data_IF_646551665866
#
_entry.id   IF_646551665866
#
_cell.length_a   1.000
_cell.length_b   1.000
_cell.length_c   1.000
_cell.angle_alpha   90.00
_cell.angle_beta   90.00
_cell.angle_gamma   90.00
#
_symmetry.space_group_name_H-M   'P 1'
#
loop_
_entity.id
_entity.type
_entity.pdbx_description
1 polymer ?
#
# COMPACT_ATOMS: atom_id res chain seq x y z
N UNK A 1 16.89 9.00 -1.88
CA UNK A 1 16.65 9.38 -3.44
C UNK A 1 15.59 10.11 -3.57
N UNK A 2 15.47 11.35 -3.91
CA UNK A 2 14.32 11.85 -4.68
C UNK A 2 13.12 10.99 -5.21
N UNK A 3 12.22 11.14 -4.68
CA UNK A 3 11.30 10.58 -5.56
C UNK A 3 10.49 11.02 -6.32
N UNK A 4 9.89 10.48 -7.49
CA UNK A 4 9.05 11.63 -8.82
C UNK A 4 8.43 12.52 -8.15
N UNK A 5 7.68 11.88 -7.09
CA UNK A 5 6.48 13.42 -6.64
C UNK A 5 7.71 14.36 -6.00
N UNK A 6 8.42 14.17 -5.56
CA UNK A 6 9.45 15.60 -5.21
C UNK A 6 9.86 16.08 -5.95
N UNK A 7 10.03 15.56 -7.18
CA UNK A 7 11.25 16.12 -8.40
C UNK A 7 10.19 16.99 -9.00
N UNK A 8 8.61 17.06 -8.73
CA UNK A 8 7.42 17.60 -9.29
C UNK A 8 6.67 18.90 -8.26
N UNK A 9 7.54 18.70 -6.93
CA UNK A 9 7.05 19.22 -6.00
C UNK A 9 5.37 18.87 -5.56
N UNK A 10 4.96 18.11 -5.56
CA UNK A 10 3.77 17.42 -5.79
C UNK A 10 3.17 17.47 -3.98
N UNK A 11 3.91 17.39 -3.47
CA UNK A 11 4.12 16.94 -1.91
C UNK A 11 3.46 18.78 -1.55
N UNK A 12 3.92 19.58 -1.76
CA UNK A 12 4.12 21.08 -1.87
C UNK A 12 2.62 21.28 -2.14
N UNK A 13 2.57 20.92 -3.10
CA UNK A 13 1.00 21.57 -4.20
C UNK A 13 0.11 21.32 -3.41
N UNK A 14 0.00 20.16 -2.49
CA UNK A 14 -1.46 19.64 -1.72
C UNK A 14 -1.22 19.39 -0.54
N UNK A 15 -0.20 20.46 0.14
CA UNK A 15 0.30 20.46 1.50
C UNK A 15 -1.00 21.36 2.49
N UNK A 16 -1.57 22.22 1.50
CA UNK A 16 -2.94 23.02 2.25
C UNK A 16 -4.11 21.84 2.15
N UNK A 17 -3.94 21.07 1.59
CA UNK A 17 -5.33 20.25 1.27
C UNK A 17 -5.47 18.71 1.19
N UNK A 18 -4.51 18.35 1.62
CA UNK A 18 -4.62 16.69 2.35
C UNK A 18 -3.66 16.62 3.77
N UNK A 19 -2.90 16.09 4.42
CA UNK A 19 -2.44 15.59 5.74
C UNK A 19 -1.73 14.20 4.74
N UNK A 20 -0.53 13.98 4.90
CA UNK A 20 0.51 13.20 4.12
C UNK A 20 1.31 12.47 4.55
N UNK A 21 1.12 11.11 4.63
CA UNK A 21 1.63 10.39 5.33
C UNK A 21 2.82 9.15 4.10
N UNK A 22 4.38 9.71 4.05
CA UNK A 22 5.10 9.15 3.02
C UNK A 22 5.67 7.91 3.53
N UNK A 23 5.08 6.92 3.25
CA UNK A 23 5.77 5.46 3.05
C UNK A 23 6.72 4.59 2.32
N UNK A 24 7.81 4.99 1.99
CA UNK A 24 8.54 4.50 0.83
C UNK A 24 8.76 2.79 0.60
N UNK A 25 8.16 2.74 -0.47
CA UNK A 25 8.06 1.26 -0.54
C UNK A 25 8.85 1.08 -2.07
N UNK A 26 9.63 0.24 -1.90
CA UNK A 26 10.63 0.15 -3.36
C UNK A 26 10.02 -0.31 -5.05
N UNK A 27 10.37 0.08 -5.92
CA UNK A 27 9.53 -0.39 -7.05
C UNK A 27 9.29 -1.58 -7.36
N UNK A 28 8.22 -2.48 -7.57
CA UNK A 28 7.77 -3.45 -7.47
C UNK A 28 8.69 -4.39 -6.54
N UNK A 29 8.45 -4.16 -5.19
CA UNK A 29 8.43 -4.99 -4.28
C UNK A 29 8.01 -4.67 -3.19
N UNK A 30 7.81 -5.75 -2.58
CA UNK A 30 6.97 -5.85 -1.18
C UNK A 30 7.83 -4.95 -0.19
N UNK A 31 6.78 -4.19 0.97
CA UNK A 31 7.58 -3.54 1.80
C UNK A 31 7.92 -4.48 2.92
N UNK A 32 9.43 -3.64 3.49
CA UNK A 32 9.34 -4.06 4.69
C UNK A 32 8.13 -4.46 6.11
N UNK A 33 7.94 -5.04 6.78
CA UNK A 33 7.34 -5.09 7.72
C UNK A 33 6.50 -4.20 8.56
N UNK A 34 8.18 -3.13 8.95
CA UNK A 34 8.09 -2.22 9.55
C UNK A 34 6.84 -1.13 8.94
N UNK A 35 7.83 -0.85 7.12
CA UNK A 35 7.43 0.20 6.62
C UNK A 35 5.63 -0.14 6.42
N UNK A 36 4.90 -1.21 6.34
CA UNK A 36 3.51 -1.92 6.75
C UNK A 36 3.26 -1.41 7.34
N UNK A 37 3.43 -1.89 8.52
CA UNK A 37 2.80 -0.85 9.91
C UNK A 37 2.72 0.05 10.14
N UNK A 38 3.95 1.22 9.71
CA UNK A 38 3.65 2.69 9.37
C UNK A 38 2.40 2.95 8.59
N UNK A 39 2.12 2.13 7.35
CA UNK A 39 1.14 2.87 6.42
C UNK A 39 -0.14 2.74 7.15
N UNK A 40 -0.27 1.03 7.57
CA UNK A 40 -1.72 0.73 8.49
C UNK A 40 -1.57 1.61 9.78
N UNK A 41 -1.02 1.78 10.43
CA UNK A 41 -1.22 2.84 11.20
C UNK A 41 -1.66 4.48 10.60
N UNK A 42 -1.15 4.88 10.02
CA UNK A 42 -1.80 6.46 9.50
C UNK A 42 -3.44 5.89 8.39
N UNK A 43 -3.28 4.66 7.94
CA UNK A 43 -4.98 4.67 7.96
C UNK A 43 -5.87 4.22 8.86
N UNK A 44 -5.18 3.89 10.33
CA UNK A 44 -6.16 3.57 11.97
C UNK A 44 -6.36 4.69 11.88
N UNK A 45 -5.24 5.43 11.94
CA UNK A 45 -5.38 7.26 12.56
C UNK A 45 -6.46 7.97 11.68
N UNK A 46 -6.34 8.08 10.55
CA UNK A 46 -7.71 8.59 9.92
C UNK A 46 -8.77 7.86 9.79
N UNK A 47 -9.06 6.94 9.93
CA UNK A 47 -10.35 6.08 10.47
C UNK A 47 -10.60 6.49 11.18
N UNK A 48 -10.09 6.37 12.86
CA UNK A 48 -10.57 6.71 13.80
C UNK A 48 -10.87 8.49 13.73
N UNK A 49 -10.38 8.94 13.10
CA UNK A 49 -10.78 10.33 12.84
C UNK A 49 -11.74 10.50 12.07
N UNK A 50 -12.81 9.53 11.62
CA UNK A 50 -14.10 9.22 10.54
C UNK A 50 -13.10 10.13 9.38
N UNK A 51 -12.09 10.16 8.58
CA UNK A 51 -11.58 10.78 7.37
C UNK A 51 -11.65 9.56 6.17
N UNK A 52 -11.69 9.95 5.05
CA UNK A 52 -10.86 9.52 3.66
C UNK A 52 -9.77 9.73 3.33
N UNK A 53 -9.42 8.13 3.37
CA UNK A 53 -7.53 8.32 2.87
C UNK A 53 -7.74 7.80 1.26
N UNK A 54 -6.80 8.39 0.42
CA UNK A 54 -6.32 7.82 -0.98
C UNK A 54 -5.00 7.66 -0.93
N UNK A 55 -4.71 6.41 -1.42
CA UNK A 55 -3.73 5.69 -1.20
C UNK A 55 -3.02 5.47 -2.63
N UNK A 56 -1.81 6.12 -3.05
CA UNK A 56 -1.45 6.29 -4.73
C UNK A 56 0.24 5.42 -4.01
N UNK A 57 0.65 4.91 -5.28
CA UNK A 57 2.23 4.87 -5.46
C UNK A 57 2.83 5.13 -7.20
N UNK A 58 3.10 5.14 -7.88
CA UNK A 58 3.96 5.98 -8.94
C UNK A 58 2.14 5.32 -9.91
N UNK A 59 2.17 3.95 -10.33
CA UNK A 59 0.74 3.63 -11.28
C UNK A 59 -0.47 3.71 -10.36
N UNK A 60 -0.23 3.56 -9.21
CA UNK A 60 -1.57 3.47 -8.02
C UNK A 60 -1.70 2.00 -7.93
N UNK A 61 -0.76 0.70 -8.55
CA UNK A 61 -1.32 -0.59 -9.29
C UNK A 61 -0.80 -1.64 -8.04
N UNK A 62 0.35 -1.63 -8.07
CA UNK A 62 1.11 -2.84 -7.21
C UNK A 62 1.48 -2.48 -5.90
N UNK A 63 2.18 -1.50 -5.37
CA UNK A 63 2.19 -1.06 -4.32
C UNK A 63 0.91 -0.70 -3.24
N UNK A 64 0.22 -0.09 -3.87
CA UNK A 64 -1.22 0.00 -3.79
C UNK A 64 -1.66 -0.99 -3.44
N UNK A 65 -1.95 -1.74 -4.24
CA UNK A 65 -2.37 -3.14 -3.41
C UNK A 65 -2.02 -3.98 -2.19
N UNK A 66 -0.62 -3.65 -2.52
CA UNK A 66 -0.13 -4.28 -1.10
C UNK A 66 -0.22 -3.90 -0.05
N UNK A 67 -0.63 -2.69 0.57
CA UNK A 67 -1.26 -1.87 1.02
C UNK A 67 -2.78 -2.15 1.69
N UNK A 68 -3.20 -2.21 0.03
CA UNK A 68 -4.94 -2.16 0.43
C UNK A 68 -4.98 -3.98 1.06
N UNK A 69 -4.64 -4.78 0.52
CA UNK A 69 -4.41 -6.38 1.16
C UNK A 69 -4.28 -6.33 2.23
N UNK A 70 -2.72 -5.70 2.64
CA UNK A 70 -2.18 -5.76 3.97
C UNK A 70 -3.57 -5.12 5.48
N UNK A 71 -4.13 -4.13 4.59
CA UNK A 71 -5.04 -3.38 5.62
C UNK A 71 -6.44 -4.06 5.38
N UNK A 72 -6.62 -5.04 4.58
CA UNK A 72 -7.94 -5.84 4.64
C UNK A 72 -7.67 -7.17 5.60
N UNK A 73 -6.85 -8.19 5.26
CA UNK A 73 -6.30 -8.96 6.11
C UNK A 73 -6.42 -8.48 8.01
N UNK A 74 -5.42 -7.62 7.87
CA UNK A 74 -5.26 -7.11 9.59
C UNK A 74 -6.15 -6.02 10.42
N UNK A 75 -7.22 -5.38 9.64
CA UNK A 75 -8.38 -4.68 10.12
C UNK A 75 -9.67 -5.35 9.72
N UNK A 76 -10.14 -5.94 8.99
CA UNK A 76 -11.50 -6.39 8.21
C UNK A 76 -11.25 -8.02 8.39
N UNK A 77 -10.16 -8.60 8.88
CA UNK A 77 -10.49 -10.11 9.23
C UNK A 77 -10.42 -10.84 7.95
N UNK A 78 -10.46 -10.90 6.75
CA UNK A 78 -9.93 -11.40 5.38
C UNK A 78 -8.54 -12.56 5.47
N UNK A 79 -8.96 -13.49 5.20
CA UNK A 79 -7.59 -14.08 4.62
C UNK A 79 -6.98 -13.34 3.77
N UNK A 80 -5.43 -13.95 4.01
CA UNK A 80 -4.30 -13.26 2.90
C UNK A 80 -4.83 -13.22 1.21
N UNK A 81 -5.43 -15.09 1.24
CA UNK A 81 -5.73 -15.00 -0.32
C UNK A 81 -7.18 -14.03 -0.97
N UNK A 82 -7.73 -14.39 0.14
CA UNK A 82 -9.29 -13.62 -0.25
C UNK A 82 -9.18 -12.22 -0.58
N UNK A 83 -8.27 -11.52 0.52
CA UNK A 83 -7.76 -10.09 0.34
C UNK A 83 -7.16 -9.49 -0.85
N UNK A 84 -6.39 -10.52 -1.28
CA UNK A 84 -5.14 -10.36 -2.45
C UNK A 84 -6.49 -10.39 -3.88
N UNK A 85 -6.94 -10.98 -4.02
CA UNK A 85 -8.07 -11.44 -5.09
C UNK A 85 -9.54 -10.15 -4.90
N UNK A 86 -9.68 -9.73 -3.66
CA UNK A 86 -10.82 -8.72 -3.32
C UNK A 86 -10.06 -7.38 -3.77
N UNK A 87 -8.90 -7.23 -3.81
CA UNK A 87 -8.26 -6.05 -4.16
C UNK A 87 -8.07 -6.50 -5.56
N UNK A 88 -7.41 -7.35 -6.42
CA UNK A 88 -7.09 -7.40 -7.52
C UNK A 88 -8.39 -7.34 -8.32
N UNK A 89 -9.65 -7.95 -8.10
CA UNK A 89 -11.11 -7.06 -8.44
C UNK A 89 -11.78 -6.07 -8.37
N UNK A 90 -10.74 -4.79 -7.45
CA UNK A 90 -11.17 -3.74 -7.42
C UNK A 90 -9.86 -2.90 -8.27
N UNK A 91 -9.26 -3.53 -9.34
CA UNK A 91 -8.03 -2.82 -10.14
C UNK A 91 -7.34 -2.61 -9.96
N UNK A 92 -6.41 -3.31 -8.86
CA UNK A 92 -5.11 -3.49 -8.33
C UNK A 92 -4.15 -4.11 -8.82
N UNK A 93 -2.89 -4.22 -8.65
CA UNK A 93 -2.33 -5.45 -8.51
C UNK A 93 -1.24 -5.92 -7.77
N UNK A 94 -1.77 -6.73 -6.60
CA UNK A 94 -1.23 -6.89 -5.28
C UNK A 94 0.02 -7.96 -5.25
N UNK A 95 -0.15 -8.60 -6.94
CA UNK A 95 1.40 -9.74 -7.48
C UNK A 95 1.94 -9.13 -8.39
N UNK A 96 2.00 -8.04 -8.37
CA UNK A 96 2.92 -7.25 -9.56
C UNK A 96 4.39 -7.90 -9.40
N UNK A 97 5.01 -7.22 -7.81
CA UNK A 97 6.25 -7.85 -7.41
C UNK A 97 6.46 -9.45 -7.48
N UNK A 98 5.50 -10.26 -8.06
CA UNK A 98 5.68 -11.50 -8.48
C UNK A 98 5.42 -12.20 -9.69
N UNK A 99 5.05 -10.65 -10.51
CA UNK A 99 4.99 -11.08 -11.62
C UNK A 99 6.14 -10.69 -12.45
N UNK A 100 6.63 -9.75 -12.00
CA UNK A 100 8.13 -9.64 -12.26
C UNK A 100 9.51 -10.39 -11.62
N UNK A 101 9.03 -11.33 -11.10
CA UNK A 101 9.71 -12.32 -10.56
C UNK A 101 10.73 -11.64 -9.37
N UNK A 102 10.43 -10.90 -8.27
CA UNK A 102 11.18 -9.95 -7.52
C UNK A 102 10.79 -10.46 -6.19
N UNK A 103 9.59 -11.53 -6.03
CA UNK A 103 9.18 -12.05 -4.74
C UNK A 103 8.29 -13.26 -5.47
N UNK A 104 7.50 -14.07 -4.35
CA UNK A 104 6.50 -15.56 -4.92
C UNK A 104 5.30 -14.81 -4.29
N UNK A 105 4.74 -15.82 -4.63
CA UNK A 105 3.22 -15.69 -3.88
C UNK A 105 3.14 -16.30 -2.83
N UNK A 106 3.90 -17.10 -2.35
CA UNK A 106 4.16 -17.52 -0.78
C UNK A 106 4.41 -16.15 -0.03
N UNK A 107 5.89 -15.77 -0.34
CA UNK A 107 6.28 -14.31 -0.03
C UNK A 107 5.07 -13.42 0.29
N UNK A 108 4.31 -13.17 -1.03
CA UNK A 108 3.00 -12.06 -0.62
C UNK A 108 1.69 -12.61 1.08
N UNK A 109 1.74 -13.78 0.46
CA UNK A 109 1.25 -14.50 1.44
C UNK A 109 1.21 -14.59 3.13
N UNK A 110 2.48 -14.55 3.46
CA UNK A 110 3.01 -14.34 4.44
C UNK A 110 3.19 -12.73 4.90
N UNK A 111 3.40 -12.13 3.92
CA UNK A 111 3.44 -10.91 4.66
C UNK A 111 2.26 -10.19 4.87
N UNK A 112 0.99 -10.76 4.17
CA UNK A 112 -0.04 -10.41 4.88
C UNK A 112 -0.85 -11.12 5.72
N UNK A 113 0.00 -12.29 6.35
CA UNK A 113 -0.76 -12.84 7.47
C UNK A 113 -0.68 -11.65 8.60
N UNK A 114 -1.96 -11.92 9.45
CA UNK A 114 -2.01 -11.02 10.55
C UNK A 114 -1.01 -11.12 11.58
#
# INVERSE_FOLDING_TARGET
SSTEATRWGLPEAYADRFETAHVPIRDRQFAENATLRTALRALRDAEAAGESVALHCNAGLGRTGVVAAAWLTRERGYDPQAAVETVAEAGRAPREAVRCGNATEAELLELLTP
#
